data_IF_335870278488
#
_entry.id   IF_335870278488
#
_cell.length_a   1.000
_cell.length_b   1.000
_cell.length_c   1.000
_cell.angle_alpha   90.00
_cell.angle_beta   90.00
_cell.angle_gamma   90.00
#
_symmetry.space_group_name_H-M   'P 1'
#
loop_
_entity.id
_entity.type
_entity.pdbx_description
1 polymer ?
#
# COMPACT_ATOMS: atom_id res chain seq x y z
N UNK A 1 -5.52 -1.14 -12.97
CA UNK A 1 -4.25 -1.84 -11.93
C UNK A 1 -4.92 -3.67 -12.56
N UNK A 2 -3.27 -4.51 -12.63
CA UNK A 2 -3.94 -5.72 -12.88
C UNK A 2 -2.60 -6.28 -11.95
N UNK A 3 -2.87 -7.34 -11.42
CA UNK A 3 -1.86 -7.83 -10.86
C UNK A 3 -0.66 -8.00 -10.83
N UNK A 4 0.15 -8.45 -12.43
CA UNK A 4 1.43 -8.34 -12.24
C UNK A 4 2.33 -7.23 -12.64
N UNK A 5 1.84 -6.44 -12.89
CA UNK A 5 2.08 -4.86 -12.89
C UNK A 5 1.60 -3.93 -11.43
N UNK A 6 1.06 -4.45 -10.66
CA UNK A 6 0.94 -3.66 -9.50
C UNK A 6 2.01 -2.75 -8.67
N UNK A 7 3.25 -3.67 -8.61
CA UNK A 7 4.38 -2.89 -8.15
C UNK A 7 5.01 -1.68 -9.18
N UNK A 8 4.88 -1.91 -10.64
CA UNK A 8 5.58 -1.21 -10.90
C UNK A 8 4.70 -0.38 -11.34
N UNK A 9 3.13 -0.07 -11.18
CA UNK A 9 2.14 0.97 -11.75
C UNK A 9 2.17 1.81 -10.33
N UNK A 10 2.88 0.90 -8.99
CA UNK A 10 3.32 1.75 -7.62
C UNK A 10 4.17 2.44 -7.37
N UNK A 11 5.09 1.98 -8.02
CA UNK A 11 6.67 2.74 -8.21
C UNK A 11 6.40 3.80 -9.03
N UNK A 12 5.94 3.95 -10.26
CA UNK A 12 5.19 5.05 -11.14
C UNK A 12 4.47 6.31 -10.45
N UNK A 13 3.51 6.04 -9.55
CA UNK A 13 3.10 7.05 -8.97
C UNK A 13 3.62 7.38 -7.61
N UNK A 14 4.26 6.04 -7.18
CA UNK A 14 4.59 6.97 -5.83
C UNK A 14 6.26 6.74 -5.68
N UNK A 15 7.03 8.26 -5.36
CA UNK A 15 8.11 8.28 -5.99
C UNK A 15 9.02 7.38 -4.15
N UNK A 16 8.48 7.89 -3.44
CA UNK A 16 9.00 7.33 -2.17
C UNK A 16 9.08 6.12 -1.79
N UNK A 17 8.15 5.07 -2.67
CA UNK A 17 7.78 3.99 -2.87
C UNK A 17 8.99 3.16 -3.79
N UNK A 18 9.11 4.02 -4.59
CA UNK A 18 10.03 3.55 -5.46
C UNK A 18 11.65 3.43 -5.16
N UNK A 19 11.53 4.51 -3.80
CA UNK A 19 12.62 4.90 -3.63
C UNK A 19 12.95 3.60 -2.24
N UNK A 20 11.81 3.60 -1.27
CA UNK A 20 11.95 2.10 -0.26
C UNK A 20 12.15 1.21 -1.24
N UNK A 21 11.17 0.68 -2.09
CA UNK A 21 11.44 -0.54 -2.71
C UNK A 21 13.11 -1.24 -3.61
N UNK A 22 13.93 0.32 -3.91
CA UNK A 22 15.11 -0.21 -4.00
C UNK A 22 16.23 -0.11 -2.96
N UNK A 23 15.89 0.50 -2.09
CA UNK A 23 16.79 0.24 -0.33
C UNK A 23 16.28 -0.82 0.08
N UNK A 24 15.41 -1.37 -0.03
CA UNK A 24 14.46 -2.81 0.54
C UNK A 24 15.39 -3.84 -0.21
N UNK A 25 15.92 -3.37 -1.65
CA UNK A 25 16.73 -4.63 -2.58
C UNK A 25 18.29 -4.47 -2.42
N UNK A 26 18.32 -2.95 -2.07
CA UNK A 26 20.10 -2.87 -1.69
C UNK A 26 20.38 -3.67 -0.58
N UNK A 27 19.66 -4.01 0.34
CA UNK A 27 19.82 -4.35 1.63
C UNK A 27 19.44 -5.71 1.67
N UNK A 28 19.32 -6.40 0.96
CA UNK A 28 19.23 -7.74 -0.02
C UNK A 28 17.75 -8.64 0.92
N UNK A 29 16.95 -7.26 1.44
CA UNK A 29 15.57 -8.40 2.39
C UNK A 29 14.64 -8.47 0.72
N UNK A 30 14.60 -7.49 -0.26
CA UNK A 30 14.04 -8.07 -1.17
C UNK A 30 14.78 -8.41 -2.55
N UNK A 31 14.10 -9.51 -3.15
CA UNK A 31 14.97 -9.88 -4.66
C UNK A 31 14.00 -10.37 -5.63
N UNK A 32 14.69 -10.33 -7.09
CA UNK A 32 13.81 -10.37 -8.04
C UNK A 32 12.98 -11.26 -8.18
N UNK A 33 12.70 -12.65 -7.29
CA UNK A 33 11.58 -13.42 -7.12
C UNK A 33 10.56 -12.91 -6.47
N UNK A 34 10.85 -12.06 -5.26
CA UNK A 34 9.79 -11.47 -4.71
C UNK A 34 8.36 -11.66 -5.03
N UNK A 35 7.12 -11.92 -4.54
CA UNK A 35 6.23 -11.84 -5.03
C UNK A 35 5.51 -10.30 -4.54
N UNK A 36 4.40 -10.27 -5.27
CA UNK A 36 4.00 -8.96 -4.94
C UNK A 36 3.17 -8.59 -3.18
N UNK A 37 2.81 -9.61 -2.71
CA UNK A 37 2.42 -9.55 -1.26
C UNK A 37 3.31 -9.30 -0.32
N UNK A 38 4.89 -9.90 -0.83
CA UNK A 38 6.34 -9.32 -0.21
C UNK A 38 6.09 -7.93 -0.45
N UNK A 39 6.65 -7.76 -1.62
CA UNK A 39 6.92 -6.32 -1.68
C UNK A 39 6.04 -5.24 -0.86
N UNK A 40 4.85 -5.30 -1.11
CA UNK A 40 3.88 -4.73 -0.23
C UNK A 40 3.92 -4.74 0.91
N UNK A 41 4.10 -5.88 1.33
CA UNK A 41 4.26 -5.40 2.63
C UNK A 41 5.46 -5.25 3.29
N UNK A 42 6.90 -5.33 2.94
CA UNK A 42 8.02 -4.91 3.48
C UNK A 42 8.12 -2.89 2.83
N UNK A 43 8.01 -3.33 2.07
CA UNK A 43 8.08 -1.81 0.73
C UNK A 43 6.97 -0.90 0.86
N UNK A 44 5.77 -1.26 0.69
CA UNK A 44 4.55 -0.28 0.34
C UNK A 44 3.84 -0.17 1.70
N UNK A 45 3.77 -1.12 2.56
CA UNK A 45 3.14 -0.45 4.12
C UNK A 45 4.08 0.54 5.02
N UNK A 46 5.31 0.09 4.75
CA UNK A 46 6.06 1.29 5.72
C UNK A 46 6.04 2.46 5.03
N UNK A 47 5.82 2.94 3.76
CA UNK A 47 5.44 4.07 2.91
C UNK A 47 4.23 4.32 3.46
N UNK A 48 3.19 3.67 3.61
CA UNK A 48 1.73 3.76 3.98
C UNK A 48 1.51 4.67 5.16
N UNK A 49 2.47 3.74 6.55
CA UNK A 49 2.62 4.05 7.58
C UNK A 49 3.23 5.28 7.66
N UNK A 50 4.31 5.91 7.10
CA UNK A 50 4.76 7.12 6.95
C UNK A 50 3.72 8.23 6.64
N UNK A 51 3.19 8.45 5.71
CA UNK A 51 2.25 8.85 4.64
C UNK A 51 1.10 8.82 6.20
N UNK A 52 0.71 8.05 6.58
CA UNK A 52 -0.56 8.48 7.65
C UNK A 52 -0.11 9.20 8.84
N UNK A 53 1.19 9.37 9.17
CA UNK A 53 1.51 10.09 10.54
C UNK A 53 2.38 11.56 9.96
N UNK A 54 2.58 11.31 8.80
CA UNK A 54 3.04 12.56 8.12
C UNK A 54 2.32 13.79 7.87
N UNK A 55 2.79 15.07 7.87
CA UNK A 55 1.46 15.99 7.48
C UNK A 55 1.82 16.36 5.41
N UNK A 56 2.76 15.62 5.02
CA UNK A 56 2.68 15.47 3.94
C UNK A 56 1.95 15.57 3.17
N UNK A 57 0.66 16.21 2.43
CA UNK A 57 -0.77 16.05 1.90
C UNK A 57 -0.31 15.46 0.38
N UNK A 58 0.59 16.03 -0.21
CA UNK A 58 0.84 15.09 -1.47
C UNK A 58 1.18 13.31 -1.13
N UNK A 59 2.11 12.89 -0.34
CA UNK A 59 2.46 11.94 -0.06
C UNK A 59 1.19 11.13 0.42
N UNK A 60 0.26 11.81 1.13
CA UNK A 60 -0.84 10.92 1.62
C UNK A 60 -2.12 10.52 0.75
N UNK A 61 -1.73 12.11 -0.86
CA UNK A 61 -2.72 11.85 -1.44
C UNK A 61 -2.67 10.65 -2.22
N UNK A 62 -1.47 10.75 -2.91
CA UNK A 62 -0.62 9.45 -3.92
C UNK A 62 -0.62 7.87 -3.12
N UNK A 63 -0.51 7.95 -1.85
CA UNK A 63 -0.38 6.79 -1.49
C UNK A 63 -1.98 6.53 -1.04
N UNK A 64 -2.79 7.06 -0.37
CA UNK A 64 -3.95 6.51 -0.26
C UNK A 64 -5.36 6.39 -1.23
N UNK A 65 -4.56 7.39 -1.86
CA UNK A 65 -5.44 7.47 -3.60
C UNK A 65 -5.12 6.21 -4.49
N UNK A 66 -3.66 5.59 -4.02
CA UNK A 66 -3.36 4.59 -4.91
C UNK A 66 -4.27 2.88 -3.66
N UNK A 67 -3.88 3.04 -2.87
CA UNK A 67 -4.91 2.28 -1.82
C UNK A 67 -6.45 2.08 -2.18
N UNK A 68 -7.31 3.40 -2.47
CA UNK A 68 -8.70 3.59 -2.54
C UNK A 68 -8.96 2.86 -4.07
N UNK A 69 -7.84 3.12 -5.28
CA UNK A 69 -7.59 2.28 -6.61
C UNK A 69 -7.53 1.27 -6.52
N UNK A 70 -6.54 0.34 -5.54
CA UNK A 70 -6.77 -1.00 -5.37
C UNK A 70 -7.72 -1.63 -4.88
N UNK A 71 -8.68 -1.30 -4.18
CA UNK A 71 -10.13 -1.56 -3.99
C UNK A 71 -11.04 -1.49 -4.84
N UNK A 72 -10.99 -0.34 -5.32
CA UNK A 72 -12.05 -0.41 -6.36
C UNK A 72 -11.55 -1.76 -7.78
N UNK A 73 -10.68 -1.84 -8.02
CA UNK A 73 -10.18 -2.90 -8.54
C UNK A 73 -11.06 -4.21 -9.43
N UNK A 74 -11.57 -4.72 -10.06
CA UNK A 74 -11.96 -5.65 -10.49
C UNK A 74 -11.43 -7.06 -10.62
N UNK A 75 -9.63 -7.36 -10.60
CA UNK A 75 -9.05 -8.00 -9.92
C UNK A 75 -8.76 -8.63 -9.01
N UNK A 76 -9.57 -9.64 -8.79
CA UNK A 76 -9.35 -10.35 -7.28
C UNK A 76 -8.01 -10.59 -6.92
N UNK A 77 -7.21 -10.55 -7.41
CA UNK A 77 -6.01 -10.91 -6.80
C UNK A 77 -5.08 -9.40 -6.61
N UNK A 78 -5.83 -8.10 -7.16
CA UNK A 78 -5.55 -6.95 -7.13
C UNK A 78 -6.42 -6.38 -5.73
N UNK A 79 -7.28 -6.89 -5.41
CA UNK A 79 -8.23 -6.78 -4.32
C UNK A 79 -7.52 -6.91 -3.00
N UNK A 80 -7.10 -8.88 -3.01
CA UNK A 80 -6.54 -9.43 -2.29
C UNK A 80 -5.11 -8.68 -1.83
N UNK A 81 -4.53 -8.54 -2.60
CA UNK A 81 -3.20 -7.72 -1.98
C UNK A 81 -3.59 -6.34 -1.16
N UNK A 82 -4.50 -5.91 -1.36
CA UNK A 82 -5.11 -4.69 -0.79
C UNK A 82 -5.73 -5.09 0.21
N UNK A 83 -6.35 -6.30 0.70
CA UNK A 83 -6.91 -6.61 1.82
C UNK A 83 -6.46 -6.98 2.97
N UNK A 84 -5.38 -8.40 2.08
CA UNK A 84 -5.00 -8.81 3.42
C UNK A 84 -3.33 -8.72 3.49
N UNK A 85 -2.68 -7.32 2.63
CA UNK A 85 -1.69 -7.45 2.94
C UNK A 85 -1.78 -5.82 3.35
N UNK A 86 -1.43 -4.83 2.69
CA UNK A 86 -1.99 -3.21 2.42
C UNK A 86 -2.81 -3.00 3.80
N UNK A 87 -3.79 -3.46 3.65
CA UNK A 87 -5.32 -2.78 4.92
C UNK A 87 -4.74 -3.78 6.43
N UNK A 88 -4.24 -5.00 6.49
CA UNK A 88 -3.94 -5.54 7.57
C UNK A 88 -2.88 -4.74 8.27
N UNK A 89 -1.48 -4.50 7.07
CA UNK A 89 -0.29 -4.12 7.89
C UNK A 89 -0.59 -2.88 8.58
N UNK A 90 -1.45 -1.75 7.80
CA UNK A 90 -1.95 -0.80 8.21
C UNK A 90 -2.96 -0.69 9.57
N UNK A 91 -3.51 -2.03 9.70
CA UNK A 91 -4.51 -1.56 11.16
C UNK A 91 -3.21 -1.92 12.33
N UNK A 92 -2.14 -2.74 11.81
CA UNK A 92 -1.38 -3.12 12.68
C UNK A 92 -0.43 -2.25 13.60
N UNK A 93 -0.14 -1.21 12.66
CA UNK A 93 1.11 -0.42 12.56
C UNK A 93 0.28 1.79 12.74
N UNK A 94 -0.68 1.15 12.58
CA UNK A 94 -1.30 2.92 12.60
C UNK A 94 -2.88 3.08 13.24
N UNK A 95 -3.30 3.49 14.13
CA UNK A 95 -4.55 3.61 14.67
C UNK A 95 -5.59 4.08 13.14
N UNK A 96 -6.82 3.16 13.93
CA UNK A 96 -8.09 3.05 13.00
C UNK A 96 -8.66 5.22 12.95
N UNK A 97 -8.44 5.65 13.87
CA UNK A 97 -9.02 7.03 13.99
C UNK A 97 -7.67 8.02 12.69
N UNK A 98 -7.21 7.57 13.13
CA UNK A 98 -5.76 7.89 11.98
C UNK A 98 -5.93 7.88 10.49
N UNK A 99 -6.18 6.50 10.03
CA UNK A 99 -6.24 5.90 9.33
C UNK A 99 -7.86 6.51 8.21
N UNK A 100 -8.79 6.14 9.10
CA UNK A 100 -10.43 6.65 8.71
C UNK A 100 -10.47 8.06 7.80
N UNK A 101 -10.31 9.21 7.93
CA UNK A 101 -10.19 10.46 7.52
C UNK A 101 -9.03 10.79 5.92
N UNK A 102 -8.33 9.15 5.74
CA UNK A 102 -7.51 9.23 4.84
C UNK A 102 -7.86 8.68 3.88
N UNK A 103 -8.56 7.45 4.19
CA UNK A 103 -8.77 6.24 3.49
C UNK A 103 -10.21 7.03 2.37
N UNK A 104 -10.32 6.43 1.20
CA UNK A 104 -11.80 6.36 0.59
C UNK A 104 -12.70 5.68 0.77
N UNK A 105 -13.83 5.68 -0.63
CA UNK A 105 -14.96 4.88 0.42
C UNK A 105 -14.61 3.58 0.11
N UNK A 106 -13.92 2.77 -0.42
CA UNK A 106 -13.96 1.42 -0.68
C UNK A 106 -12.91 0.94 -0.16
N UNK A 107 -11.95 1.52 -0.13
CA UNK A 107 -10.37 1.60 0.93
C UNK A 107 -10.43 1.39 2.59
N UNK A 108 -11.96 1.96 3.25
CA UNK A 108 -12.88 2.23 4.16
C UNK A 108 -13.59 0.59 4.40
N UNK A 109 -14.06 0.27 3.15
CA UNK A 109 -14.77 -1.32 3.48
C UNK A 109 -13.69 -1.98 4.13
N UNK A 110 -12.90 -2.34 2.98
CA UNK A 110 -11.53 -3.30 3.28
C UNK A 110 -11.08 -3.37 4.42
N UNK A 111 -10.97 -1.91 4.58
CA UNK A 111 -10.54 -1.48 6.14
C UNK A 111 -11.47 -2.45 7.58
N UNK A 112 -12.66 -2.16 7.14
CA UNK A 112 -13.67 -3.33 8.24
C UNK A 112 -14.10 -4.51 7.55
N UNK A 113 -13.11 -5.09 6.46
CA UNK A 113 -13.43 -6.26 6.35
C UNK A 113 -12.18 -7.42 7.01
N UNK A 114 -11.44 -7.01 7.19
CA UNK A 114 -10.11 -6.99 7.99
C UNK A 114 -10.44 -7.63 9.47
N UNK A 115 -11.49 -7.54 10.09
CA UNK A 115 -11.62 -6.77 11.21
C UNK A 115 -12.15 -8.23 11.30
#
# INVERSE_FOLDING_TARGET
>A
MEYNELINDARKRIPEFDAEYRRQREEDILDADSGVHVVFAYAFVAIAVKAAESDDKNLQKEVFGFIEDMAKEKDKAVSEVCDFTVMEGLRDEVSEDILKPLLGRESLLSLSAVS
#
